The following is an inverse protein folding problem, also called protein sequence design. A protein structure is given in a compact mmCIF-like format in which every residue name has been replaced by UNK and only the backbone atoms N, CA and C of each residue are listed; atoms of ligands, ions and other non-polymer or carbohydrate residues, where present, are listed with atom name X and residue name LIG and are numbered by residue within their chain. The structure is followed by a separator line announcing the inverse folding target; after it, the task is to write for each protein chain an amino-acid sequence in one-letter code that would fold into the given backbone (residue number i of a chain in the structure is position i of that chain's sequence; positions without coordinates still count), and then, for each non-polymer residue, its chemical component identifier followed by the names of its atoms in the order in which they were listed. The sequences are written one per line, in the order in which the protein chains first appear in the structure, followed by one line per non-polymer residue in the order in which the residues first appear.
data_IF_714970757154
#
_entry.id   IF_714970757154
#
_cell.length_a   1.000
_cell.length_b   1.000
_cell.length_c   1.000
_cell.angle_alpha   90.00
_cell.angle_beta   90.00
_cell.angle_gamma   90.00
#
_symmetry.space_group_name_H-M   'P 1'
#
loop_
_entity.id
_entity.type
_entity.pdbx_description
1 polymer ?
#
# COMPACT_ATOMS: atom_id res chain seq x y z
N UNK A 1 0.47 -5.86 1.68
CA UNK A 1 0.98 -4.61 0.78
C UNK A 1 0.46 -3.18 1.93
N UNK A 2 0.88 -2.38 2.22
CA UNK A 2 0.77 -1.74 3.12
C UNK A 2 0.90 0.05 2.18
N UNK A 3 0.14 0.71 2.48
CA UNK A 3 0.07 2.18 1.87
C UNK A 3 0.32 2.96 2.83
N UNK A 4 1.98 3.58 2.59
CA UNK A 4 2.22 4.46 4.45
C UNK A 4 1.83 5.85 3.72
N UNK A 5 0.87 6.89 4.75
CA UNK A 5 0.20 8.24 4.74
C UNK A 5 0.99 8.78 5.29
N UNK A 6 1.99 9.97 4.88
CA UNK A 6 2.75 10.91 5.85
C UNK A 6 2.14 12.32 5.86
N UNK A 7 1.86 12.88 7.20
CA UNK A 7 1.47 14.64 7.34
C UNK A 7 3.00 14.92 7.65
N UNK A 8 3.13 16.04 7.23
CA UNK A 8 3.96 17.21 7.15
C UNK A 8 5.61 16.03 7.92
N UNK A 9 5.44 14.90 7.14
CA UNK A 9 6.28 14.27 7.33
C UNK A 9 6.57 13.04 8.77
N UNK A 10 5.68 13.07 9.15
CA UNK A 10 5.00 12.17 10.09
C UNK A 10 3.81 10.98 9.20
N UNK A 11 4.14 9.58 10.12
CA UNK A 11 3.40 8.53 9.45
C UNK A 11 2.05 8.73 10.26
N UNK A 12 1.05 9.10 9.84
CA UNK A 12 0.13 9.06 10.30
C UNK A 12 -1.18 8.13 9.87
N UNK A 13 -1.10 6.37 8.90
CA UNK A 13 -1.93 6.00 8.15
C UNK A 13 -1.11 4.85 7.66
N UNK A 14 -2.00 3.94 7.59
CA UNK A 14 -1.25 2.36 6.92
C UNK A 14 -2.30 1.78 7.00
N UNK A 15 -2.28 1.30 5.40
CA UNK A 15 -3.25 0.21 4.70
C UNK A 15 -3.19 -0.85 4.11
N UNK A 16 -4.12 -1.95 4.10
CA UNK A 16 -4.20 -3.57 4.28
C UNK A 16 -4.23 -3.24 2.39
N UNK A 17 -3.89 -4.73 1.86
CA UNK A 17 -3.56 -5.01 0.18
C UNK A 17 -5.13 -5.66 -0.08
N UNK A 18 -6.26 -5.97 0.32
CA UNK A 18 -7.04 -6.76 0.40
C UNK A 18 -8.34 -5.47 -0.30
N UNK A 19 -7.82 -4.43 -0.05
CA UNK A 19 -8.89 -3.52 -0.78
C UNK A 19 -8.28 -2.90 -2.40
N UNK A 20 -9.40 -3.49 -3.13
CA UNK A 20 -8.52 -2.71 -4.72
C UNK A 20 -9.01 -1.71 -4.82
N UNK A 21 -9.56 -0.71 -4.12
CA UNK A 21 -9.98 0.85 -4.56
C UNK A 21 -10.52 1.49 -3.11
N UNK A 22 -9.32 2.09 -3.07
CA UNK A 22 -8.77 3.10 -1.77
C UNK A 22 -9.14 4.62 -2.08
N UNK A 23 -10.13 5.13 -1.44
CA UNK A 23 -10.78 6.57 -1.49
C UNK A 23 -9.91 7.64 -0.32
N UNK A 24 -9.09 8.66 -0.64
CA UNK A 24 -8.83 9.68 0.41
C UNK A 24 -9.14 11.05 -0.05
N UNK A 25 -9.68 11.41 1.25
CA UNK A 25 -10.01 12.91 1.63
C UNK A 25 -10.55 13.50 2.99
N UNK A 26 -10.70 14.46 3.62
CA UNK A 26 -11.38 15.12 4.54
C UNK A 26 -12.80 14.44 4.72
N UNK A 27 -13.63 13.95 3.70
CA UNK A 27 -14.27 13.55 4.28
C UNK A 27 -13.98 11.93 5.10
N UNK A 28 -15.64 12.14 5.98
CA UNK A 28 -15.62 10.94 6.77
C UNK A 28 -16.07 9.77 5.98
N UNK A 29 -16.44 9.93 4.64
CA UNK A 29 -16.90 8.90 3.55
C UNK A 29 -15.77 7.97 2.78
N UNK A 30 -14.70 9.05 3.17
CA UNK A 30 -13.29 7.61 2.40
C UNK A 30 -12.80 7.02 3.36
N UNK A 31 -12.32 5.67 2.56
CA UNK A 31 -11.31 5.30 3.77
C UNK A 31 -10.26 5.33 4.45
N UNK A 32 -9.75 6.66 3.64
CA UNK A 32 -8.81 7.92 4.36
C UNK A 32 -9.09 8.63 4.65
N UNK A 33 -9.47 9.31 5.88
CA UNK A 33 -10.30 10.70 6.05
C UNK A 33 -8.75 11.06 6.80
N UNK A 34 -8.05 11.91 6.18
CA UNK A 34 -6.84 13.28 6.28
C UNK A 34 -7.63 14.61 7.10
N UNK A 35 -7.75 14.81 8.26
CA UNK A 35 -7.80 16.09 9.05
C UNK A 35 -7.39 17.12 8.65
N UNK A 36 -6.95 17.57 7.25
CA UNK A 36 -6.26 18.96 6.51
C UNK A 36 -6.99 20.05 5.96
N UNK A 37 -6.74 20.58 6.25
CA UNK A 37 -8.14 21.74 5.30
C UNK A 37 -7.25 21.83 3.60
N UNK A 38 -6.18 21.79 3.58
CA UNK A 38 -5.68 21.56 1.75
C UNK A 38 -5.82 20.44 1.53
N UNK A 39 -6.74 19.34 1.61
CA UNK A 39 -7.36 18.15 1.48
C UNK A 39 -8.63 18.25 0.91
N UNK A 40 -9.26 18.27 -0.08
CA UNK A 40 -10.47 18.21 -0.46
C UNK A 40 -11.10 17.37 0.28
N UNK A 41 -12.62 17.21 -0.17
CA UNK A 41 -13.63 16.10 1.08
C UNK A 41 -13.64 14.63 0.06
N UNK A 42 -13.46 14.89 -1.05
CA UNK A 42 -12.31 13.51 -1.96
C UNK A 42 -11.72 13.98 -2.96
N UNK A 43 -10.72 13.82 -2.13
CA UNK A 43 -9.16 14.55 -3.19
C UNK A 43 -9.16 13.15 -3.96
N UNK A 44 -8.54 12.32 -3.96
CA UNK A 44 -7.71 10.99 -4.64
C UNK A 44 -8.58 10.09 -4.32
N UNK A 45 -8.34 8.77 -5.67
CA UNK A 45 -8.66 7.70 -5.50
C UNK A 45 -7.80 6.74 -6.28
N UNK A 46 -7.22 5.64 -5.13
CA UNK A 46 -5.68 4.80 -5.53
C UNK A 46 -7.03 3.96 -6.07
N UNK A 47 -6.27 2.82 -7.60
CA UNK A 47 -6.96 1.56 -7.44
C UNK A 47 -6.22 1.05 -7.72
N UNK A 48 -6.00 -0.61 -7.25
CA UNK A 48 -5.50 -1.82 -8.01
C UNK A 48 -5.95 -2.81 -9.31
N UNK A 49 -5.42 -2.26 -10.51
CA UNK A 49 -5.84 -3.58 -11.52
C UNK A 49 -5.01 -3.89 -12.24
N UNK A 50 -4.66 -4.80 -12.36
CA UNK A 50 -4.18 -6.10 -13.19
C UNK A 50 -2.37 -6.14 -12.80
N UNK A 51 -2.74 -5.70 -11.54
CA UNK A 51 -1.27 -6.00 -10.39
C UNK A 51 -1.10 -4.58 -10.39
N UNK A 52 -1.07 -3.82 -11.03
CA UNK A 52 -0.44 -2.10 -11.33
C UNK A 52 -1.45 -1.25 -10.23
N UNK A 53 -0.94 -0.48 -9.86
CA UNK A 53 -1.21 0.92 -8.86
C UNK A 53 -1.56 2.44 -10.34
N UNK A 54 -2.91 2.34 -9.80
CA UNK A 54 -3.23 3.57 -10.38
C UNK A 54 -4.37 4.84 -9.57
N UNK A 55 -3.27 6.35 -9.66
CA UNK A 55 -4.38 7.37 -8.98
C UNK A 55 -5.26 7.95 -9.85
N UNK A 56 -5.63 8.80 -9.30
CA UNK A 56 -6.56 9.41 -10.32
C UNK A 56 -7.01 11.04 -8.83
N UNK A 57 -6.74 11.93 -9.31
CA UNK A 57 -7.51 13.17 -8.89
C UNK A 57 -8.79 13.15 -8.70
N UNK A 58 -9.38 13.84 -8.17
CA UNK A 58 -10.67 13.66 -8.03
C UNK A 58 -11.72 15.14 -8.29
N UNK A 59 -10.84 15.84 -8.99
CA UNK A 59 -10.58 17.57 -8.78
C UNK A 59 -10.53 18.34 -7.90
N UNK A 60 -9.21 18.13 -6.98
CA UNK A 60 -9.45 18.28 -5.90
C UNK A 60 -8.46 19.76 -6.06
N UNK A 61 -8.70 20.59 -5.12
CA UNK A 61 -8.59 22.30 -4.80
C UNK A 61 -7.14 22.56 -4.78
N UNK A 62 -6.56 21.55 -4.15
CA UNK A 62 -5.32 21.88 -4.41
C UNK A 62 -3.99 21.01 -5.28
N UNK A 63 -4.83 20.26 -5.76
CA UNK A 63 -4.60 19.35 -7.09
C UNK A 63 -3.55 18.26 -6.22
N UNK A 64 -3.67 17.15 -7.18
CA UNK A 64 -2.24 16.31 -6.58
C UNK A 64 -1.01 15.74 -7.31
N UNK A 65 0.17 15.83 -6.96
CA UNK A 65 1.27 15.55 -7.37
C UNK A 65 2.14 14.59 -7.26
N UNK A 66 2.69 14.20 -8.44
CA UNK A 66 3.97 12.85 -8.54
C UNK A 66 4.43 13.18 -8.84
N UNK A 67 6.26 13.49 -8.21
CA UNK A 67 7.30 13.56 -7.93
C UNK A 67 7.43 14.62 -8.52
N UNK A 68 6.26 15.90 -8.07
CA UNK A 68 6.66 17.42 -8.18
C UNK A 68 5.89 17.47 -9.23
N UNK A 69 4.99 16.58 -10.03
CA UNK A 69 4.28 16.72 -11.24
C UNK A 69 2.84 16.58 -11.26
N UNK A 70 2.12 18.15 -11.46
CA UNK A 70 0.79 18.05 -11.08
C UNK A 70 0.21 16.97 -12.03
N UNK A 71 -0.85 16.37 -11.45
CA UNK A 71 -1.52 15.51 -12.72
C UNK A 71 -2.88 16.06 -13.25
N UNK A 72 -3.34 15.74 -14.17
CA UNK A 72 -4.43 16.34 -14.87
C UNK A 72 -5.92 15.53 -14.39
N UNK A 73 -6.56 16.36 -13.33
CA UNK A 73 -7.97 15.89 -12.49
C UNK A 73 -8.70 15.16 -13.75
N UNK A 74 -8.92 14.34 -12.95
CA UNK A 74 -9.93 12.93 -13.54
C UNK A 74 -9.47 11.63 -14.05
N UNK A 75 -7.95 12.12 -14.69
CA UNK A 75 -7.09 11.06 -15.77
C UNK A 75 -6.55 10.35 -14.62
N UNK A 76 -6.53 9.12 -14.89
CA UNK A 76 -5.59 7.76 -13.97
C UNK A 76 -4.25 7.81 -14.47
N UNK A 77 -3.48 8.04 -13.51
CA UNK A 77 -1.59 7.90 -13.44
C UNK A 77 -1.35 6.45 -13.01
N UNK A 78 -0.54 6.00 -14.09
CA UNK A 78 0.09 4.16 -13.53
C UNK A 78 0.90 5.00 -13.01
N UNK A 79 1.12 4.07 -11.35
CA UNK A 79 2.23 4.65 -9.92
C UNK A 79 3.40 3.37 -10.53
N UNK A 80 4.21 3.98 -10.12
CA UNK A 80 5.67 3.19 -10.08
C UNK A 80 6.16 3.04 -8.78
N UNK A 81 6.35 2.18 -7.81
CA UNK A 81 6.70 1.49 -6.56
C UNK A 81 7.83 2.80 -6.00
N UNK A 82 8.35 3.97 -6.98
CA UNK A 82 9.15 4.56 -6.21
C UNK A 82 8.47 5.43 -6.10
N UNK A 83 7.45 6.09 -6.75
CA UNK A 83 6.76 7.49 -6.69
C UNK A 83 6.12 7.93 -5.34
N UNK A 84 6.55 9.00 -5.36
CA UNK A 84 5.69 9.90 -4.05
C UNK A 84 4.46 10.70 -4.82
N UNK A 85 3.41 10.67 -4.01
CA UNK A 85 2.76 11.16 -4.21
C UNK A 85 2.24 11.98 -3.34
N UNK A 86 2.09 13.05 -3.64
CA UNK A 86 1.60 14.60 -2.77
C UNK A 86 0.03 15.40 -3.05
N UNK A 87 -0.59 15.15 -1.87
CA UNK A 87 -2.08 15.21 -1.75
C UNK A 87 -1.96 16.48 -1.37
N UNK A 88 -2.19 18.10 -1.67
CA UNK A 88 -2.10 18.87 -0.98
C UNK A 88 -0.64 18.97 -0.29
N UNK A 89 -0.31 19.03 1.28
CA UNK A 89 0.87 18.73 2.26
C UNK A 89 0.94 17.78 2.86
N UNK A 90 0.37 16.61 2.04
CA UNK A 90 0.42 15.34 2.21
C UNK A 90 0.89 14.72 1.30
N UNK A 91 2.10 13.68 1.99
CA UNK A 91 3.00 12.78 1.05
C UNK A 91 2.10 11.30 1.42
N UNK A 92 1.76 10.67 0.12
CA UNK A 92 1.50 9.22 0.22
C UNK A 92 2.60 8.34 -0.39
N UNK A 93 3.36 6.94 -0.25
CA UNK A 93 4.11 6.27 -0.57
C UNK A 93 3.05 5.06 -0.52
N UNK A 94 3.59 4.31 -2.10
CA UNK A 94 2.72 2.99 -2.18
C UNK A 94 3.95 1.79 -1.69
N UNK A 95 4.08 1.18 -0.36
CA UNK A 95 5.05 0.49 -0.31
C UNK A 95 4.62 -1.29 -0.67
N UNK A 96 5.03 -2.36 -1.61
CA UNK A 96 5.01 -3.30 -1.70
C UNK A 96 5.58 -4.07 -0.77
N UNK A 97 5.15 -4.41 0.57
CA UNK A 97 5.34 -5.35 1.10
C UNK A 97 5.10 -6.61 0.50
N UNK A 98 6.95 -7.24 0.34
CA UNK A 98 6.29 -8.61 -0.05
C UNK A 98 5.76 -9.24 1.41
N UNK A 99 4.88 -10.06 1.07
CA UNK A 99 4.43 -11.16 1.93
C UNK A 99 5.77 -12.01 2.48
N UNK A 100 6.04 -11.82 4.03
CA UNK A 100 7.43 -12.86 4.39
C UNK A 100 6.04 -14.13 3.80
N UNK A 101 5.99 -14.63 2.75
CA UNK A 101 5.69 -16.16 3.05
C UNK A 101 6.41 -17.14 3.94
N UNK A 102 5.89 -17.10 4.97
CA UNK A 102 6.53 -17.95 5.86
C UNK A 102 7.43 -19.15 5.35
N UNK A 103 8.81 -19.07 4.56
CA UNK A 103 9.28 -20.02 4.55
C UNK A 103 9.77 -20.70 5.60
N UNK A 104 8.90 -21.80 6.23
CA UNK A 104 9.17 -22.53 6.87
C UNK A 104 10.35 -23.57 6.38
N UNK A 105 11.65 -23.11 6.31
CA UNK A 105 12.72 -24.09 6.11
C UNK A 105 12.54 -25.32 6.16
N UNK A 106 11.94 -25.60 4.44
CA UNK A 106 11.87 -27.17 4.20
C UNK A 106 13.22 -27.14 3.72
N UNK A 107 14.63 -27.64 4.77
CA UNK A 107 15.57 -28.16 4.69
C UNK A 107 14.80 -29.65 3.75
N UNK A 108 15.69 -29.05 2.68
CA UNK A 108 15.59 -30.76 2.08
C UNK A 108 16.40 -31.59 2.78
N UNK A 109 15.59 -32.48 3.65
CA UNK A 109 16.58 -33.74 4.29
C UNK A 109 17.44 -34.43 3.46
N UNK A 110 18.73 -34.10 3.52
CA UNK A 110 19.61 -34.87 2.88
C UNK A 110 19.65 -36.56 3.52
N UNK A 111 19.34 -37.15 3.27
CA UNK A 111 19.35 -39.10 4.18
C UNK A 111 20.82 -39.25 3.30
N UNK A 112 21.71 -38.39 3.80
CA UNK A 112 23.07 -39.36 3.88
C UNK A 112 22.19 -40.63 4.07
N UNK A 113 22.67 -41.50 3.40
CA UNK A 113 22.50 -42.92 3.56
C UNK A 113 23.26 -44.05 5.07
N UNK A 114 21.89 -44.13 5.87
CA UNK A 114 22.93 -44.58 6.76
C UNK A 114 22.29 -44.21 8.36
N UNK A 115 21.63 -43.83 8.93
CA UNK A 115 20.46 -43.57 10.12
C UNK A 115 18.98 -43.56 9.92
N UNK A 116 18.16 -44.71 10.38
CA UNK A 116 16.63 -44.74 10.59
C UNK A 116 16.66 -43.65 12.00
N UNK A 117 15.87 -42.89 11.88
CA UNK A 117 15.43 -42.12 13.06
C UNK A 117 14.28 -42.65 13.10
N UNK A 118 13.89 -43.36 13.92
CA UNK A 118 12.11 -43.87 14.26
C UNK A 118 11.68 -42.22 15.38
N UNK A 119 10.68 -42.09 14.13
CA UNK A 119 9.71 -40.95 15.25
C UNK A 119 9.03 -42.21 15.80
N UNK A 120 9.11 -42.30 17.33
CA UNK A 120 8.15 -42.40 18.38
C UNK A 120 6.83 -41.79 18.55
N UNK A 121 5.97 -41.73 18.30
CA UNK A 121 4.37 -41.49 18.64
C UNK A 121 4.14 -41.89 19.58
N UNK A 122 4.08 -40.62 20.73
CA UNK A 122 3.70 -41.48 21.99
C UNK A 122 3.20 -39.86 22.34
N UNK A 123 1.42 -39.75 21.84
CA UNK A 123 0.88 -38.99 22.33
C UNK A 123 0.32 -38.91 23.87
N UNK A 124 1.16 -37.75 24.46
CA UNK A 124 0.72 -38.00 26.58
C UNK A 124 -0.29 -36.91 26.58
#
# INVERSE_FOLDING_TARGET
MQINIYFKNQLVGEFDENINIVKIGRGFENNIVLQDSKISRNHIIIIKQDNIYKVRDLDSTNGTFINGKKLKPGVFYNLDPTDIINAGDTKLRIDRKEIKRNKKAVMPITIASGLIVVILVAFG
#
